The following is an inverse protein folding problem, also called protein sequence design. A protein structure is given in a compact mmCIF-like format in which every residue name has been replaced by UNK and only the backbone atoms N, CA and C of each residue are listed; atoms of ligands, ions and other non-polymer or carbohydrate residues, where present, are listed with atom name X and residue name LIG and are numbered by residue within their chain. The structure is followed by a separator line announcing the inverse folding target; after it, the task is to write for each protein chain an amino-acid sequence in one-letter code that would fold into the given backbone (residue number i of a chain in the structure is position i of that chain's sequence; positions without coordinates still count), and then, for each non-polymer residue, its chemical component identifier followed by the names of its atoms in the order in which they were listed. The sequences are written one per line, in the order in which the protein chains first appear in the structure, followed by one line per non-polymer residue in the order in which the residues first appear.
data_IF_140911490735
#
_entry.id   IF_140911490735
#
_cell.length_a   1.000
_cell.length_b   1.000
_cell.length_c   1.000
_cell.angle_alpha   90.00
_cell.angle_beta   90.00
_cell.angle_gamma   90.00
#
_symmetry.space_group_name_H-M   'P 1'
#
loop_
_entity.id
_entity.type
_entity.pdbx_description
1 polymer ?
#
# COMPACT_ATOMS: atom_id res chain seq x y z
N UNK A 1 -7.18 16.00 -39.90
CA UNK A 1 -6.64 14.66 -39.18
C UNK A 1 -5.89 14.83 -38.12
N UNK A 2 -7.01 15.27 -36.92
CA UNK A 2 -6.86 16.38 -35.69
C UNK A 2 -6.53 14.77 -34.35
N UNK A 3 -5.59 14.41 -34.02
CA UNK A 3 -5.91 13.52 -32.84
C UNK A 3 -5.44 14.40 -31.63
N UNK A 4 -6.17 15.40 -31.63
CA UNK A 4 -5.89 16.42 -30.27
C UNK A 4 -6.58 15.78 -29.39
N UNK A 5 -6.25 14.35 -28.79
CA UNK A 5 -7.21 14.32 -27.55
C UNK A 5 -7.41 15.17 -26.43
N UNK A 6 -7.82 16.41 -26.38
CA UNK A 6 -7.98 17.27 -25.49
C UNK A 6 -7.59 16.68 -23.90
N UNK A 7 -7.15 15.27 -23.99
CA UNK A 7 -6.64 15.27 -22.85
C UNK A 7 -5.23 15.68 -22.16
N UNK A 8 -4.33 16.02 -22.91
CA UNK A 8 -3.05 17.02 -23.04
C UNK A 8 -3.49 17.67 -22.26
N UNK A 9 -4.40 18.93 -23.41
CA UNK A 9 -4.57 20.19 -22.45
C UNK A 9 -5.09 20.29 -20.87
N UNK A 10 -5.89 19.14 -20.58
CA UNK A 10 -6.61 18.82 -19.64
C UNK A 10 -5.71 18.53 -18.87
N UNK A 11 -4.90 17.68 -18.71
CA UNK A 11 -3.30 17.46 -17.79
C UNK A 11 -2.52 18.04 -17.68
N UNK A 12 -2.12 18.80 -19.07
CA UNK A 12 -0.99 20.12 -18.83
C UNK A 12 -1.42 21.54 -18.08
N UNK A 13 -2.60 21.67 -18.33
CA UNK A 13 -3.35 22.57 -18.22
C UNK A 13 -3.78 22.62 -16.42
N UNK A 14 -4.13 21.45 -16.35
CA UNK A 14 -5.08 20.69 -14.69
C UNK A 14 -4.00 20.17 -13.60
N UNK A 15 -3.15 19.51 -14.03
CA UNK A 15 -1.99 18.97 -13.36
C UNK A 15 -1.21 20.22 -12.27
N UNK A 16 -1.68 19.93 -11.16
CA UNK A 16 -0.60 21.06 -9.72
C UNK A 16 -0.87 19.83 -8.82
N UNK A 17 -0.03 20.73 -7.72
CA UNK A 17 0.14 19.89 -6.20
C UNK A 17 -1.38 19.42 -5.90
N UNK A 18 -2.31 20.09 -5.70
CA UNK A 18 -3.57 19.90 -5.37
C UNK A 18 -4.12 18.91 -5.72
N UNK A 19 -4.10 18.67 -7.42
CA UNK A 19 -4.48 17.28 -7.96
C UNK A 19 -3.63 16.01 -7.45
N UNK A 20 -2.37 16.14 -7.33
CA UNK A 20 -1.47 15.01 -6.93
C UNK A 20 -1.80 14.81 -5.93
N UNK A 21 -2.11 15.64 -4.66
CA UNK A 21 -2.15 15.35 -3.54
C UNK A 21 -3.56 14.95 -3.10
N UNK A 22 -4.49 14.76 -4.39
CA UNK A 22 -5.75 13.62 -3.73
C UNK A 22 -5.62 12.60 -4.85
N UNK A 23 -5.18 12.62 -5.97
CA UNK A 23 -4.44 11.39 -5.93
C UNK A 23 -4.00 10.67 -5.52
N UNK A 24 -2.71 11.01 -4.65
CA UNK A 24 -2.13 10.24 -3.69
C UNK A 24 -2.71 9.75 -2.51
N UNK A 25 -4.21 10.57 -1.85
CA UNK A 25 -5.16 10.25 -0.95
C UNK A 25 -5.92 9.41 -1.14
N UNK A 26 -6.38 9.19 -2.44
CA UNK A 26 -7.18 8.10 -3.50
C UNK A 26 -6.37 6.97 -3.36
N UNK A 27 -5.13 6.78 -3.60
CA UNK A 27 -3.99 5.76 -4.23
C UNK A 27 -3.79 5.10 -1.97
N UNK A 28 -4.12 5.70 -2.15
CA UNK A 28 -3.89 5.31 -0.04
C UNK A 28 -4.89 4.70 0.68
N UNK A 29 -6.32 5.14 0.15
CA UNK A 29 -7.70 4.91 0.87
C UNK A 29 -7.71 3.71 -0.32
N UNK A 30 -7.57 3.44 -1.24
CA UNK A 30 -7.86 2.32 -1.96
C UNK A 30 -6.65 0.83 -1.74
N UNK A 31 -5.69 1.29 -1.00
CA UNK A 31 -5.01 0.31 -0.48
C UNK A 31 -5.14 0.09 0.93
N UNK A 32 -5.96 0.19 1.81
CA UNK A 32 -6.47 -0.24 2.97
C UNK A 32 -6.83 -1.45 2.78
N UNK A 33 -5.79 -2.48 3.81
CA UNK A 33 -5.71 -3.63 3.79
C UNK A 33 -5.10 -4.29 3.22
N UNK A 34 -3.73 -3.54 2.19
CA UNK A 34 -2.58 -3.68 1.49
C UNK A 34 -1.51 -2.71 1.73
N UNK A 35 -1.34 -2.42 2.69
CA UNK A 35 -0.28 -1.39 3.01
C UNK A 35 0.76 -2.12 2.84
N UNK A 36 1.06 -2.85 3.41
CA UNK A 36 2.14 -4.05 3.08
C UNK A 36 2.64 -4.26 1.94
N UNK A 37 1.86 -4.42 0.94
CA UNK A 37 2.55 -4.22 -0.52
C UNK A 37 2.74 -2.90 -0.76
N UNK A 38 2.20 -2.18 -0.83
CA UNK A 38 2.52 -0.79 -1.09
C UNK A 38 3.62 -0.32 -0.15
N UNK A 39 4.11 -0.77 1.10
CA UNK A 39 5.09 -0.15 1.52
C UNK A 39 6.41 -1.23 0.48
N UNK A 40 6.37 -2.51 0.71
CA UNK A 40 7.23 -3.48 -0.16
C UNK A 40 7.22 -2.92 -1.46
N UNK A 41 5.99 -2.62 -2.61
CA UNK A 41 6.70 -2.10 -3.44
C UNK A 41 7.45 -0.71 -3.49
N UNK A 42 7.06 0.53 -2.71
CA UNK A 42 7.28 2.04 -3.04
C UNK A 42 9.25 1.74 -1.99
N UNK A 43 9.42 0.54 -1.56
CA UNK A 43 10.48 0.64 -0.59
C UNK A 43 11.52 -0.30 -1.51
N UNK A 44 10.81 -1.16 -2.75
CA UNK A 44 12.28 -1.79 -3.41
C UNK A 44 11.09 -2.45 -4.51
N UNK A 45 10.91 -1.82 -5.45
CA UNK A 45 10.25 -1.70 -6.80
C UNK A 45 10.82 -2.74 -7.61
N UNK A 46 11.93 -3.09 -7.78
CA UNK A 46 13.02 -3.86 -8.50
C UNK A 46 12.66 -5.45 -7.83
N UNK A 47 12.28 -5.30 -6.27
CA UNK A 47 12.71 -6.66 -5.59
C UNK A 47 11.32 -7.11 -5.09
N UNK A 48 10.07 -5.93 -5.54
CA UNK A 48 8.99 -6.39 -5.19
C UNK A 48 8.35 -7.51 -6.47
N UNK A 49 6.99 -7.89 -5.96
CA UNK A 49 6.55 -9.42 -6.89
C UNK A 49 5.82 -8.48 -8.11
N UNK A 50 5.90 -8.48 -9.27
CA UNK A 50 5.31 -7.67 -10.51
C UNK A 50 3.72 -7.71 -10.04
N UNK A 51 3.11 -8.78 -8.92
CA UNK A 51 1.55 -8.80 -9.44
C UNK A 51 1.14 -7.50 -8.61
N UNK A 52 2.16 -7.17 -7.31
CA UNK A 52 2.07 -6.19 -6.79
C UNK A 52 2.42 -4.83 -7.24
N UNK A 53 3.45 -4.54 -7.79
CA UNK A 53 4.16 -3.37 -8.68
C UNK A 53 2.31 -3.04 -9.59
N UNK A 54 2.32 -4.12 -10.42
CA UNK A 54 1.06 -3.99 -11.44
C UNK A 54 -0.24 -3.67 -10.77
N UNK A 55 -0.69 -4.03 -9.35
CA UNK A 55 -1.88 -3.72 -8.72
C UNK A 55 -1.57 -1.95 -8.29
N UNK A 56 -0.37 -2.04 -7.53
CA UNK A 56 -0.04 -0.64 -7.15
C UNK A 56 -0.21 0.53 -8.49
N UNK A 57 0.61 -0.05 -10.03
CA UNK A 57 0.66 0.54 -11.08
C UNK A 57 -0.78 0.83 -12.04
N UNK A 58 -1.71 -0.06 -11.66
CA UNK A 58 -3.63 0.23 -11.58
C UNK A 58 -4.35 1.10 -10.87
N UNK A 59 -3.63 1.22 -9.61
CA UNK A 59 -4.25 2.21 -8.48
C UNK A 59 -3.85 3.55 -9.15
N UNK A 60 -2.60 3.69 -9.40
CA UNK A 60 -2.19 5.02 -9.55
C UNK A 60 -2.54 5.38 -10.83
N UNK A 61 -2.79 5.02 -11.92
CA UNK A 61 -3.18 5.33 -12.81
C UNK A 61 -5.11 5.32 -13.06
N UNK A 62 -5.53 4.24 -12.42
CA UNK A 62 -6.99 5.02 -12.51
C UNK A 62 -7.51 6.01 -11.36
N UNK A 63 -6.60 6.32 -10.67
CA UNK A 63 -6.79 6.77 -9.18
C UNK A 63 -6.54 8.99 -9.91
N UNK A 64 -5.61 8.48 -10.84
CA UNK A 64 -5.32 10.29 -11.96
C UNK A 64 -6.69 10.06 -13.18
N UNK A 65 -6.81 9.04 -13.35
CA UNK A 65 -7.98 9.31 -14.43
C UNK A 65 -8.96 9.93 -13.87
N UNK A 66 -9.39 9.27 -12.53
CA UNK A 66 -11.05 9.66 -11.61
C UNK A 66 -10.84 11.34 -11.21
N UNK A 67 -9.29 11.60 -11.44
CA UNK A 67 -9.19 13.45 -10.44
C UNK A 67 -9.14 13.88 -11.47
N UNK A 68 -9.08 13.32 -12.57
CA UNK A 68 -8.56 14.24 -14.09
C UNK A 68 -9.71 14.53 -15.31
N UNK A 69 -10.40 12.81 -15.50
CA UNK A 69 -11.04 12.22 -16.41
C UNK A 69 -9.85 11.71 -17.65
N UNK A 70 -8.31 12.20 -17.66
CA UNK A 70 -7.81 11.49 -18.53
C UNK A 70 -6.80 9.89 -18.25
N UNK A 71 -6.98 9.58 -19.61
CA UNK A 71 -6.52 8.05 -19.47
C UNK A 71 -4.93 8.05 -20.33
N UNK A 72 -4.07 7.86 -18.87
CA UNK A 72 -2.64 7.89 -19.08
C UNK A 72 -1.89 6.72 -20.22
N UNK A 73 -2.88 5.51 -20.23
CA UNK A 73 -2.89 4.09 -20.79
C UNK A 73 -3.13 4.84 -22.57
N UNK A 74 -4.26 5.93 -22.76
CA UNK A 74 -4.26 6.15 -24.13
C UNK A 74 -3.19 7.58 -24.79
N UNK A 75 -2.57 7.60 -23.69
CA UNK A 75 -2.01 9.42 -24.18
C UNK A 75 -0.82 9.26 -24.64
N UNK A 76 0.30 8.24 -24.45
CA UNK A 76 1.05 7.29 -24.59
C UNK A 76 2.60 8.44 -24.77
N UNK A 77 2.02 9.76 -24.27
CA UNK A 77 2.96 11.04 -23.59
C UNK A 77 4.11 10.90 -22.69
N UNK A 78 4.92 11.90 -22.83
CA UNK A 78 5.80 11.99 -21.77
C UNK A 78 5.23 13.12 -20.86
N UNK A 79 4.45 13.72 -21.60
CA UNK A 79 3.77 14.59 -20.21
C UNK A 79 3.06 13.91 -19.30
N UNK A 80 1.94 13.00 -19.97
CA UNK A 80 1.02 11.93 -18.89
C UNK A 80 2.39 11.36 -18.21
N UNK A 81 3.46 10.48 -18.37
CA UNK A 81 4.07 10.07 -17.13
C UNK A 81 4.72 10.84 -16.20
N UNK A 82 4.78 12.27 -16.55
CA UNK A 82 5.86 12.95 -15.35
C UNK A 82 4.53 13.25 -14.33
N UNK A 83 3.07 13.41 -14.91
CA UNK A 83 2.07 13.41 -13.90
C UNK A 83 2.06 11.62 -12.90
N UNK A 84 2.11 11.28 -13.80
CA UNK A 84 2.51 9.14 -13.04
C UNK A 84 3.66 9.20 -11.65
N UNK A 85 4.68 10.13 -12.24
CA UNK A 85 6.10 9.90 -11.40
C UNK A 85 6.36 10.83 -10.59
N UNK A 86 5.60 11.92 -10.70
CA UNK A 86 5.08 12.64 -9.01
C UNK A 86 4.28 12.30 -8.47
N UNK A 87 3.30 11.43 -8.74
CA UNK A 87 2.66 11.05 -7.60
C UNK A 87 3.43 9.52 -7.29
N UNK A 88 4.12 8.54 -7.57
CA UNK A 88 4.81 7.65 -7.64
C UNK A 88 5.96 8.23 -6.40
N UNK A 89 6.84 9.27 -6.61
CA UNK A 89 8.13 9.67 -5.96
C UNK A 89 7.26 10.23 -4.85
N UNK A 90 5.87 10.83 -4.80
CA UNK A 90 5.26 11.19 -3.20
C UNK A 90 4.82 10.23 -2.62
N UNK A 91 3.87 8.78 -3.45
CA UNK A 91 4.08 7.72 -2.61
C UNK A 91 5.13 6.84 -1.81
N UNK A 92 6.39 7.27 -2.62
CA UNK A 92 7.15 6.58 -2.34
C UNK A 92 7.86 7.73 -0.89
N UNK A 93 7.93 8.70 -0.98
CA UNK A 93 8.28 9.81 0.36
C UNK A 93 7.58 9.30 1.46
N UNK A 94 6.24 9.29 0.92
CA UNK A 94 5.47 8.86 2.05
C UNK A 94 5.25 7.09 2.88
N UNK A 95 5.39 6.74 2.12
CA UNK A 95 5.51 4.87 2.91
C UNK A 95 6.51 4.21 2.45
N UNK A 96 7.82 4.77 1.32
CA UNK A 96 8.55 3.82 1.20
C UNK A 96 9.68 3.84 2.64
N UNK A 97 9.85 4.50 3.84
CA UNK A 97 10.09 4.17 4.89
C UNK A 97 9.03 3.41 6.06
N UNK A 98 7.91 3.34 5.35
CA UNK A 98 6.91 1.96 5.96
C UNK A 98 5.67 3.39 6.83
N UNK A 99 5.20 4.34 6.29
CA UNK A 99 4.07 4.80 6.47
C UNK A 99 4.09 5.39 7.76
N UNK A 100 2.20 4.91 7.60
CA UNK A 100 2.04 4.52 9.01
C UNK A 100 2.07 3.32 10.01
N UNK A 101 2.33 2.52 9.35
CA UNK A 101 2.63 1.05 10.11
C UNK A 101 2.89 0.96 11.45
N UNK A 102 2.16 0.22 11.96
CA UNK A 102 2.88 0.26 13.24
C UNK A 102 4.34 -0.64 13.74
N UNK A 103 5.47 0.24 14.38
CA UNK A 103 6.44 -0.01 14.26
C UNK A 103 6.71 -1.21 15.22
N UNK A 104 7.41 -2.10 15.69
CA UNK A 104 7.30 -3.23 16.50
C UNK A 104 8.36 -2.52 17.86
N UNK A 105 8.59 -2.95 18.88
CA UNK A 105 9.39 -2.45 19.93
C UNK A 105 10.71 -3.27 19.75
N UNK A 106 11.58 -2.96 20.02
CA UNK A 106 13.21 -3.58 20.00
C UNK A 106 13.04 -4.74 20.85
N UNK A 107 13.47 -5.90 20.71
CA UNK A 107 13.04 -7.23 21.33
C UNK A 107 11.72 -7.88 21.29
N UNK A 108 10.78 -7.41 20.77
CA UNK A 108 9.53 -7.78 20.76
C UNK A 108 9.04 -8.42 19.67
N UNK A 109 10.04 -8.77 18.79
CA UNK A 109 10.07 -8.73 17.06
C UNK A 109 9.60 -10.45 16.83
N UNK A 110 10.31 -10.90 18.12
CA UNK A 110 9.97 -12.72 17.85
C UNK A 110 8.47 -13.11 18.48
N UNK A 111 8.20 -12.46 19.30
CA UNK A 111 6.19 -13.00 19.71
C UNK A 111 5.63 -12.44 18.39
N UNK A 112 6.03 -11.16 17.87
CA UNK A 112 5.50 -10.66 16.67
C UNK A 112 5.23 -11.79 15.51
N UNK A 113 5.97 -11.87 15.21
CA UNK A 113 6.52 -13.26 14.24
C UNK A 113 5.57 -14.38 14.58
N UNK A 114 6.11 -15.01 15.62
CA UNK A 114 5.24 -15.88 15.67
C UNK A 114 3.60 -15.66 15.42
N UNK A 115 3.75 -14.40 16.33
CA UNK A 115 1.59 -14.34 16.26
C UNK A 115 1.17 -14.08 15.04
N UNK A 116 2.17 -13.41 14.07
CA UNK A 116 2.00 -13.29 12.17
C UNK A 116 1.96 -14.36 11.75
N UNK A 117 2.53 -16.07 12.14
CA UNK A 117 2.34 -17.01 11.58
C UNK A 117 1.55 -18.04 12.31
N UNK A 118 0.71 -17.79 13.20
CA UNK A 118 -0.40 -18.13 13.79
C UNK A 118 -1.79 -17.58 13.17
N UNK A 119 -1.62 -16.56 11.93
CA UNK A 119 -2.48 -16.08 11.58
C UNK A 119 -3.22 -17.06 10.79
N UNK A 120 -4.26 -16.68 10.12
CA UNK A 120 -4.91 -17.11 9.16
C UNK A 120 -4.11 -16.91 7.83
N UNK A 121 -3.71 -17.24 6.49
CA UNK A 121 -2.91 -16.21 5.43
C UNK A 121 -3.62 -14.84 4.76
N UNK A 122 -5.05 -14.81 4.77
CA UNK A 122 -5.50 -13.76 4.44
C UNK A 122 -5.25 -13.04 5.91
N UNK A 123 -5.36 -12.79 6.61
CA UNK A 123 -4.86 -12.05 7.78
C UNK A 123 -3.49 -11.44 8.24
N UNK A 124 -2.74 -12.87 8.09
CA UNK A 124 -1.39 -12.30 8.10
C UNK A 124 -0.95 -11.41 6.81
N UNK A 125 -1.70 -11.49 5.75
CA UNK A 125 -1.62 -10.49 4.29
C UNK A 125 -1.87 -9.58 4.63
N UNK A 126 -3.14 -9.25 5.65
CA UNK A 126 -3.94 -7.89 5.80
C UNK A 126 -3.14 -7.12 7.12
N UNK A 127 -2.42 -8.07 7.60
CA UNK A 127 -1.18 -7.02 8.50
C UNK A 127 0.16 -6.86 8.26
N UNK A 128 0.30 -7.11 6.94
CA UNK A 128 1.12 -6.92 5.48
C UNK A 128 2.68 -7.58 5.50
N UNK A 129 2.15 -9.26 6.15
CA UNK A 129 3.04 -10.36 5.91
C UNK A 129 3.14 -10.38 4.30
N UNK A 130 3.79 -10.98 3.38
CA UNK A 130 3.92 -11.52 2.22
C UNK A 130 3.36 -13.12 2.77
N UNK A 131 2.43 -13.79 2.25
CA UNK A 131 1.52 -14.70 2.32
C UNK A 131 2.60 -16.07 0.91
N UNK A 132 3.29 -15.97 -0.28
CA UNK A 132 3.61 -16.42 -0.96
C UNK A 132 4.69 -17.63 -0.75
N UNK A 133 5.43 -17.15 0.57
CA UNK A 133 6.14 -18.65 1.32
C UNK A 133 5.09 -19.42 2.68
N UNK A 134 5.47 -19.85 3.54
CA UNK A 134 5.02 -20.81 4.41
C UNK A 134 6.38 -20.60 5.47
N UNK A 135 7.01 -20.68 6.25
CA UNK A 135 5.87 -19.29 6.96
C UNK A 135 5.35 -17.93 6.15
N UNK A 136 4.33 -17.17 6.30
CA UNK A 136 4.47 -16.31 5.76
C UNK A 136 5.41 -15.04 6.31
N UNK A 137 6.11 -14.61 5.37
CA UNK A 137 7.49 -13.17 5.33
C UNK A 137 6.82 -12.34 6.25
N UNK A 138 7.41 -11.76 7.13
CA UNK A 138 7.21 -10.79 8.04
C UNK A 138 7.23 -9.38 7.18
N UNK A 139 6.59 -8.12 7.17
CA UNK A 139 7.42 -6.76 6.66
C UNK A 139 8.48 -5.98 7.55
N UNK A 140 9.85 -6.71 7.38
CA UNK A 140 10.77 -5.58 7.35
C UNK A 140 11.06 -4.94 6.59
N UNK A 141 11.67 -3.93 7.35
CA UNK A 141 12.30 -2.53 6.61
C UNK A 141 13.65 -1.70 7.77
N UNK A 142 14.49 -1.88 6.98
CA UNK A 142 15.60 -1.00 7.62
C UNK A 142 15.62 -1.71 9.24
N UNK A 143 15.57 -2.85 8.45
CA UNK A 143 15.79 -3.56 10.31
C UNK A 143 14.87 -3.52 11.62
N UNK A 144 13.88 -2.85 11.19
CA UNK A 144 12.50 -2.74 11.73
C UNK A 144 11.15 -3.55 11.45
N UNK A 145 10.73 -4.11 11.92
CA UNK A 145 9.33 -5.17 11.81
C UNK A 145 8.60 -4.43 11.41
N UNK A 146 7.85 -4.61 11.03
CA UNK A 146 6.27 -3.24 10.62
C UNK A 146 5.35 -4.32 10.48
N UNK A 147 4.00 -3.58 11.21
CA UNK A 147 2.22 -4.22 10.99
C UNK A 147 1.81 -3.22 10.78
N UNK A 148 0.63 -3.71 9.66
CA UNK A 148 -0.78 -3.11 9.02
C UNK A 148 -1.96 -3.20 10.29
N UNK A 149 -2.02 -2.88 11.72
CA UNK A 149 -2.72 -2.86 12.39
C UNK A 149 -4.51 -2.27 12.08
N UNK A 150 -4.15 -1.10 10.81
CA UNK A 150 -5.68 -1.13 10.43
C UNK A 150 -6.09 -2.09 9.37
N UNK A 151 -5.30 -2.29 8.59
CA UNK A 151 -5.12 -3.56 7.74
C UNK A 151 -5.93 -4.62 8.02
N UNK A 152 -5.26 -5.34 9.86
CA UNK A 152 -6.12 -6.43 10.22
C UNK A 152 -7.14 -6.23 10.99
N UNK A 153 -7.19 -4.92 11.44
CA UNK A 153 -8.54 -4.23 12.16
C UNK A 153 -9.52 -4.71 10.94
N UNK A 154 -9.74 -4.02 9.68
CA UNK A 154 -10.59 -4.29 8.91
C UNK A 154 -10.78 -5.64 8.79
N UNK A 155 -10.03 -6.66 8.10
CA UNK A 155 -9.61 -7.99 8.23
C UNK A 155 -10.93 -8.74 9.22
N UNK A 156 -10.19 -8.18 10.34
CA UNK A 156 -11.30 -8.96 11.58
C UNK A 156 -12.47 -8.29 11.60
N UNK A 157 -12.71 -6.72 11.27
CA UNK A 157 -14.54 -6.54 11.12
C UNK A 157 -14.95 -7.41 9.79
N UNK A 158 -14.89 -7.83 8.80
CA UNK A 158 -15.18 -8.45 8.20
C UNK A 158 -15.56 -9.90 8.55
N UNK A 159 -14.40 -10.55 9.27
CA UNK A 159 -14.84 -11.64 10.07
C UNK A 159 -15.87 -11.70 11.76
N UNK A 160 -16.77 -11.19 11.76
CA UNK A 160 -17.09 -11.21 12.94
C UNK A 160 -17.34 -12.04 13.89
N UNK A 161 -17.47 -13.37 13.57
CA UNK A 161 -17.67 -14.40 13.91
C UNK A 161 -16.28 -15.28 14.25
N UNK A 162 -15.29 -14.83 14.12
CA UNK A 162 -13.44 -15.43 13.94
C UNK A 162 -13.23 -15.27 15.48
N UNK A 163 -13.69 -15.61 16.67
CA UNK A 163 -13.27 -15.58 17.76
C UNK A 163 -11.58 -15.93 17.86
N UNK A 164 -10.74 -16.74 17.10
CA UNK A 164 -9.70 -16.97 17.51
C UNK A 164 -8.63 -16.33 17.13
N UNK A 165 -9.32 -15.25 15.68
CA UNK A 165 -8.76 -14.25 14.84
C UNK A 165 -8.82 -12.77 16.05
N UNK A 166 -9.88 -12.86 16.13
CA UNK A 166 -9.96 -11.63 17.26
C UNK A 166 -9.25 -11.50 18.11
N UNK A 167 -8.63 -12.97 19.08
CA UNK A 167 -7.86 -12.94 20.04
C UNK A 167 -6.12 -12.59 19.45
N UNK A 168 -5.84 -13.18 18.60
CA UNK A 168 -4.98 -12.87 18.10
C UNK A 168 -4.45 -11.62 17.32
N UNK A 169 -5.41 -11.10 16.65
CA UNK A 169 -4.73 -9.65 16.81
C UNK A 169 -5.40 -8.76 17.70
N UNK A 170 -5.88 -9.18 18.70
CA UNK A 170 -5.92 -8.12 20.02
C UNK A 170 -4.06 -8.49 20.37
N UNK A 171 -3.97 -9.59 20.95
CA UNK A 171 -2.87 -9.85 21.13
C UNK A 171 -1.26 -9.46 20.28
N UNK A 172 -1.41 -9.33 18.96
CA UNK A 172 -0.81 -8.45 17.91
C UNK A 172 -0.97 -6.78 18.47
N UNK A 173 -1.88 -6.48 18.57
CA UNK A 173 -1.84 -5.10 18.29
C UNK A 173 -0.94 -4.68 20.07
N UNK A 174 -1.57 -5.66 21.19
CA UNK A 174 -1.14 -5.03 22.32
C UNK A 174 0.64 -5.36 22.43
N UNK A 175 1.30 -6.60 21.43
CA UNK A 175 2.67 -6.55 21.19
C UNK A 175 2.99 -5.74 20.89
N UNK A 176 2.42 -4.73 19.57
CA UNK A 176 3.19 -3.29 18.86
C UNK A 176 2.72 -2.39 19.92
N UNK A 177 2.25 -2.01 21.10
CA UNK A 177 2.02 -1.02 21.78
C UNK A 177 2.51 -1.00 23.20
N UNK A 178 3.53 -2.07 23.33
CA UNK A 178 3.91 -2.12 24.93
C UNK A 178 5.29 -1.50 25.25
N UNK A 179 4.99 0.00 25.74
CA UNK A 179 6.28 0.55 26.24
C UNK A 179 6.36 1.08 27.50
#
# INVERSE_FOLDING_TARGET
MDDDSGWNDLLVGGWHAGVRDAVVVRVERASVGHHGELVRTLSDPDGARYAWVESLHRRVLGAIRAETGADLDELGSQAAWACYEDVWERLRVRWGRGGRLARVPLGGEPDVVRLLHSLPPSAAEAAGADISCEPPDPLWLHGRLLVDLEGLAGHVAASPDDTDLRILAGLLRGACRRQ
#
